data_IF_888362114290
#
_entry.id   IF_888362114290
#
_cell.length_a   1.000
_cell.length_b   1.000
_cell.length_c   1.000
_cell.angle_alpha   90.00
_cell.angle_beta   90.00
_cell.angle_gamma   90.00
#
_symmetry.space_group_name_H-M   'P 1'
#
loop_
_entity.id
_entity.type
_entity.pdbx_description
1 polymer ?
#
# COMPACT_ATOMS: atom_id res chain seq x y z
N UNK A 1 39.12 -53.68 1.18
CA UNK A 1 39.84 -53.88 -0.11
C UNK A 1 40.95 -52.57 0.00
N UNK A 2 42.30 -52.78 0.68
CA UNK A 2 43.53 -53.34 -0.04
C UNK A 2 43.82 -52.12 -1.32
N UNK A 3 44.69 -51.10 -1.22
CA UNK A 3 46.10 -50.77 -2.02
C UNK A 3 45.72 -49.95 -2.98
N UNK A 4 47.32 -48.83 -3.14
CA UNK A 4 48.41 -48.89 -2.81
C UNK A 4 48.31 -47.48 -2.88
N UNK A 5 49.36 -46.79 -2.33
CA UNK A 5 51.30 -46.68 -2.30
C UNK A 5 51.75 -46.36 -3.18
N UNK A 6 52.64 -45.30 -3.05
CA UNK A 6 53.69 -45.20 -3.83
C UNK A 6 54.23 -43.72 -3.25
N UNK A 7 55.34 -43.29 -2.43
CA UNK A 7 56.77 -42.05 -1.92
C UNK A 7 57.48 -42.82 -2.84
N UNK A 8 58.02 -41.82 -2.96
CA UNK A 8 59.56 -41.28 -3.33
C UNK A 8 60.28 -40.68 -2.43
N UNK A 9 60.82 -40.26 -1.56
CA UNK A 9 61.80 -40.18 -1.05
C UNK A 9 63.27 -39.38 -2.35
N UNK A 10 64.13 -38.93 -2.24
CA UNK A 10 65.03 -38.41 -1.21
C UNK A 10 65.99 -37.01 -2.08
N UNK A 11 66.94 -36.17 -1.86
CA UNK A 11 67.85 -35.84 -1.69
C UNK A 11 68.33 -34.65 -1.24
N UNK A 12 69.18 -34.64 -0.30
CA UNK A 12 69.65 -33.19 -0.18
C UNK A 12 71.58 -33.16 -0.04
N UNK A 13 71.93 -32.39 -0.02
CA UNK A 13 73.47 -31.97 -0.01
C UNK A 13 74.05 -31.14 -1.51
N UNK A 14 74.83 -30.47 -1.03
CA UNK A 14 75.76 -29.39 -0.49
C UNK A 14 76.18 -28.15 -1.08
N UNK A 15 76.79 -27.10 -0.49
CA UNK A 15 77.71 -26.70 -0.47
C UNK A 15 78.35 -25.65 -1.36
N UNK A 16 78.39 -24.26 -1.68
CA UNK A 16 79.37 -23.75 -2.41
C UNK A 16 79.66 -22.11 -1.70
N UNK A 17 80.14 -21.15 -1.72
CA UNK A 17 80.79 -20.25 -0.94
C UNK A 17 80.83 -18.80 -1.42
N UNK A 18 80.52 -17.49 -0.84
CA UNK A 18 80.98 -16.31 -1.01
C UNK A 18 80.72 -15.68 -2.39
N UNK A 19 79.76 -14.61 -1.99
CA UNK A 19 80.13 -13.34 -2.50
C UNK A 19 79.88 -12.48 -2.09
N UNK A 20 80.44 -10.95 -1.54
CA UNK A 20 80.36 -9.67 -0.48
C UNK A 20 79.80 -8.76 -1.75
N UNK A 21 79.17 -8.41 -1.57
CA UNK A 21 78.81 -6.61 -1.56
C UNK A 21 77.41 -6.24 -1.86
N UNK A 22 76.77 -4.88 -1.13
CA UNK A 22 76.23 -3.81 -1.36
C UNK A 22 74.83 -3.69 -1.08
N UNK A 23 74.36 -2.81 -0.50
CA UNK A 23 72.86 -2.43 0.59
C UNK A 23 72.17 -1.77 -0.76
N UNK A 24 71.28 -2.76 -0.11
CA UNK A 24 69.59 -1.62 -0.85
C UNK A 24 68.94 -1.40 0.27
N UNK A 25 68.78 -0.13 0.89
CA UNK A 25 67.97 0.12 2.06
C UNK A 25 66.34 -0.53 1.79
N UNK A 26 65.71 -1.12 2.93
CA UNK A 26 64.54 -1.10 3.21
C UNK A 26 63.72 -0.03 3.18
N UNK A 27 63.07 0.26 2.37
CA UNK A 27 62.11 1.54 2.14
C UNK A 27 61.13 1.24 3.22
N UNK A 28 60.90 1.89 4.51
CA UNK A 28 59.73 1.66 5.07
C UNK A 28 58.32 1.64 4.31
N UNK A 29 57.58 0.59 5.16
CA UNK A 29 56.28 0.63 4.91
C UNK A 29 55.30 1.95 5.16
N UNK A 30 54.59 2.42 3.80
CA UNK A 30 54.08 3.46 4.15
C UNK A 30 52.86 3.56 5.24
N UNK A 31 53.50 4.27 6.49
CA UNK A 31 51.93 4.19 7.50
C UNK A 31 50.60 4.78 7.11
N UNK A 32 49.93 3.44 7.09
CA UNK A 32 48.51 3.43 6.91
C UNK A 32 47.84 4.56 7.99
N UNK A 33 47.52 5.75 8.11
CA UNK A 33 46.83 6.96 8.91
C UNK A 33 45.59 6.06 8.80
N UNK A 34 45.28 6.00 9.80
CA UNK A 34 43.88 5.39 10.27
C UNK A 34 42.82 6.69 9.90
N UNK A 35 42.28 6.73 9.34
CA UNK A 35 41.31 7.63 8.52
C UNK A 35 40.38 7.72 9.59
N UNK A 36 39.97 8.23 10.75
CA UNK A 36 38.74 8.07 11.41
C UNK A 36 37.62 9.58 11.20
N UNK A 37 36.27 8.54 10.89
CA UNK A 37 35.32 9.63 10.46
C UNK A 37 34.83 10.82 11.68
N UNK A 38 34.88 12.01 11.17
CA UNK A 38 34.81 12.93 12.21
C UNK A 38 33.97 12.68 13.35
N UNK A 39 33.82 13.25 14.43
CA UNK A 39 33.72 13.39 15.81
C UNK A 39 31.85 13.61 15.68
N UNK A 40 30.89 13.09 15.67
CA UNK A 40 29.67 14.51 15.76
C UNK A 40 29.36 15.62 16.81
N UNK A 41 30.32 16.95 16.37
CA UNK A 41 29.81 17.94 17.09
C UNK A 41 29.07 18.41 17.81
N UNK A 42 28.62 19.18 18.84
CA UNK A 42 27.47 19.62 18.74
C UNK A 42 27.05 21.12 17.71
N UNK A 43 27.91 21.38 17.03
CA UNK A 43 27.90 22.41 16.08
C UNK A 43 27.34 21.79 15.04
N UNK A 44 27.12 20.09 14.85
CA UNK A 44 26.59 20.20 13.61
C UNK A 44 24.85 20.09 13.55
N UNK A 45 24.22 19.89 14.88
CA UNK A 45 22.98 20.46 14.72
C UNK A 45 22.56 21.37 14.43
N UNK A 46 23.61 22.88 14.88
CA UNK A 46 22.82 24.25 14.64
C UNK A 46 23.52 24.60 13.34
N UNK A 47 24.78 24.04 12.31
CA UNK A 47 25.49 25.08 11.29
C UNK A 47 25.01 24.18 10.07
N UNK A 48 24.71 24.12 9.47
CA UNK A 48 24.57 24.07 7.99
C UNK A 48 25.62 23.92 7.25
N UNK A 49 26.69 24.85 7.76
CA UNK A 49 28.15 24.51 7.07
C UNK A 49 29.15 23.28 7.33
N UNK A 50 28.49 23.29 8.98
CA UNK A 50 29.19 22.19 9.17
C UNK A 50 28.46 20.80 8.79
N UNK A 51 27.66 20.56 8.82
CA UNK A 51 26.53 19.42 8.01
C UNK A 51 26.88 18.88 6.90
N UNK A 52 27.24 19.96 6.01
CA UNK A 52 27.86 20.12 4.44
C UNK A 52 28.89 19.23 4.55
N UNK A 53 30.24 20.24 5.58
CA UNK A 53 31.29 19.63 5.83
C UNK A 53 31.28 18.32 5.73
N UNK A 54 30.69 17.68 7.27
CA UNK A 54 30.40 16.33 7.50
C UNK A 54 30.17 15.32 6.21
N UNK A 55 29.22 16.15 5.91
CA UNK A 55 28.33 14.79 4.65
C UNK A 55 29.68 14.50 3.32
N UNK A 56 30.41 15.90 2.95
CA UNK A 56 31.58 15.89 2.26
C UNK A 56 32.88 14.77 2.52
N UNK A 57 32.94 15.34 3.50
CA UNK A 57 34.24 14.30 3.78
C UNK A 57 33.95 13.03 4.39
N UNK A 58 32.55 12.76 4.75
CA UNK A 58 31.91 11.07 4.70
C UNK A 58 32.14 10.55 3.35
N UNK A 59 31.39 11.11 2.07
CA UNK A 59 31.63 11.26 1.15
C UNK A 59 32.94 10.55 0.73
N UNK A 60 33.30 11.90 0.40
CA UNK A 60 34.58 11.45 -0.36
C UNK A 60 35.72 10.29 0.37
N UNK A 61 35.94 10.21 1.70
CA UNK A 61 36.19 8.76 2.27
C UNK A 61 36.28 7.85 2.06
N UNK A 62 34.60 7.74 1.76
CA UNK A 62 33.85 6.72 1.30
C UNK A 62 34.39 6.12 -0.16
N UNK A 63 34.74 7.27 -0.93
CA UNK A 63 35.19 7.05 -2.24
C UNK A 63 36.25 6.88 -2.17
N UNK A 64 37.34 7.06 -1.58
CA UNK A 64 38.64 7.07 -1.44
C UNK A 64 38.58 5.58 -0.83
N UNK A 65 38.27 5.08 0.30
CA UNK A 65 38.35 3.41 0.76
C UNK A 65 38.01 2.40 -0.85
N UNK A 66 36.76 3.31 -1.37
CA UNK A 66 36.23 1.93 -2.38
C UNK A 66 37.34 1.96 -3.73
N UNK A 67 38.47 3.18 -3.68
CA UNK A 67 39.47 3.06 -4.88
C UNK A 67 40.83 3.10 -4.42
N UNK A 68 41.17 2.08 -2.87
CA UNK A 68 42.35 2.74 -2.51
C UNK A 68 42.99 1.60 -3.39
N UNK A 69 42.56 0.12 -3.93
CA UNK A 69 43.23 -0.64 -4.86
C UNK A 69 43.94 -0.20 -6.44
N UNK A 70 42.89 0.95 -7.12
CA UNK A 70 43.05 1.54 -7.61
C UNK A 70 43.73 2.96 -8.39
N UNK A 71 43.80 3.52 -6.93
CA UNK A 71 44.83 4.83 -7.23
C UNK A 71 46.01 4.38 -6.53
N UNK A 72 47.04 5.78 -7.32
CA UNK A 72 48.68 5.87 -7.35
C UNK A 72 48.88 5.93 -5.86
N UNK A 73 49.65 5.60 -4.98
CA UNK A 73 50.25 6.36 -3.63
C UNK A 73 50.39 7.76 -3.38
N UNK A 74 50.27 8.06 -4.57
CA UNK A 74 50.28 10.03 -4.57
C UNK A 74 49.24 10.31 -4.37
N UNK A 75 48.23 9.64 -5.41
CA UNK A 75 47.30 10.68 -5.10
C UNK A 75 46.07 9.84 -3.93
N UNK A 76 46.68 8.84 -3.64
CA UNK A 76 46.03 8.47 -2.15
C UNK A 76 46.10 9.41 -1.23
N UNK A 77 47.54 9.57 -1.22
CA UNK A 77 48.24 10.56 0.04
C UNK A 77 47.39 11.98 0.07
N UNK A 78 47.87 12.93 -1.41
CA UNK A 78 46.53 13.90 -1.66
C UNK A 78 45.12 14.15 -1.35
N UNK A 79 44.13 13.04 -1.63
CA UNK A 79 43.11 12.73 -0.73
C UNK A 79 43.00 12.72 0.86
N UNK A 80 43.80 12.06 1.25
CA UNK A 80 44.02 11.14 3.03
C UNK A 80 44.38 13.56 3.65
N UNK A 81 45.26 13.78 2.74
CA UNK A 81 45.93 15.11 3.50
C UNK A 81 44.65 15.78 3.41
N UNK A 82 43.95 15.84 2.60
CA UNK A 82 42.72 17.02 2.40
C UNK A 82 41.59 16.72 3.27
N UNK A 83 41.34 15.15 3.27
CA UNK A 83 40.39 14.71 4.54
C UNK A 83 40.42 15.06 5.98
N UNK A 84 41.91 14.92 6.37
CA UNK A 84 42.35 14.79 7.61
C UNK A 84 42.41 16.98 7.94
N UNK A 85 43.12 17.68 6.86
CA UNK A 85 42.52 18.68 7.13
C UNK A 85 40.77 19.56 7.27
N UNK A 86 39.90 18.90 6.73
CA UNK A 86 38.69 19.55 6.83
C UNK A 86 38.12 18.62 8.11
N UNK A 87 38.26 17.18 8.35
CA UNK A 87 38.30 16.92 9.74
C UNK A 87 38.74 17.60 10.87
N UNK A 88 40.20 17.75 10.50
CA UNK A 88 40.86 18.84 11.82
C UNK A 88 40.03 19.83 11.88
N UNK A 89 39.43 20.42 10.59
CA UNK A 89 38.63 21.80 10.78
C UNK A 89 37.32 21.98 11.25
N UNK A 90 36.37 20.82 11.19
CA UNK A 90 35.45 20.30 12.04
C UNK A 90 35.24 19.93 13.14
N UNK A 91 36.84 19.49 14.24
CA UNK A 91 37.01 19.19 15.03
C UNK A 91 37.15 20.16 16.15
N UNK A 92 37.71 21.10 15.49
CA UNK A 92 37.88 22.54 16.05
C UNK A 92 37.09 23.38 16.07
N UNK A 93 35.97 23.35 15.53
CA UNK A 93 35.03 24.07 15.42
C UNK A 93 35.63 25.74 14.88
N UNK A 94 36.31 24.92 13.68
CA UNK A 94 36.61 26.56 12.85
C UNK A 94 35.51 27.52 12.26
N UNK A 95 35.56 28.39 11.74
CA UNK A 95 34.72 29.53 11.48
C UNK A 95 34.41 28.97 9.97
N UNK A 96 33.27 29.27 9.46
CA UNK A 96 32.92 29.12 8.37
C UNK A 96 33.26 29.16 7.15
N UNK A 97 33.87 30.85 6.76
CA UNK A 97 35.41 30.62 6.34
C UNK A 97 36.18 29.49 5.67
N UNK A 98 36.89 29.16 6.71
CA UNK A 98 37.75 27.99 7.05
C UNK A 98 37.23 27.09 6.74
N UNK A 99 35.95 26.38 7.07
CA UNK A 99 35.32 24.88 6.72
C UNK A 99 35.05 25.32 5.01
N UNK A 100 34.50 26.47 4.25
CA UNK A 100 34.32 26.46 2.86
C UNK A 100 35.74 26.21 2.18
N UNK A 101 36.43 26.94 2.62
CA UNK A 101 38.61 26.67 1.92
C UNK A 101 38.64 25.57 2.14
N UNK A 102 38.02 24.57 3.54
CA UNK A 102 38.81 23.30 3.72
C UNK A 102 37.76 22.50 3.00
N UNK A 103 36.19 22.64 2.21
CA UNK A 103 35.58 21.95 1.37
C UNK A 103 36.19 21.90 0.05
N UNK A 104 36.31 22.79 -0.56
CA UNK A 104 36.65 23.51 -1.94
C UNK A 104 38.05 22.90 -1.90
N UNK A 105 39.22 22.54 -1.35
CA UNK A 105 40.64 22.26 -0.97
C UNK A 105 40.68 20.55 -1.60
N UNK A 106 39.38 20.08 -0.27
CA UNK A 106 39.45 18.69 -0.71
C UNK A 106 38.00 18.29 -1.74
N UNK A 107 37.76 18.90 -2.37
CA UNK A 107 36.99 18.85 -4.23
C UNK A 107 37.71 18.94 -5.08
N UNK A 108 38.54 19.76 -4.63
CA UNK A 108 39.79 19.90 -6.04
C UNK A 108 40.79 18.77 -5.76
N UNK A 109 41.50 18.01 -4.52
CA UNK A 109 41.70 16.97 -4.73
C UNK A 109 40.91 15.39 -4.78
N UNK A 110 39.92 15.77 -4.84
CA UNK A 110 38.89 14.50 -5.24
C UNK A 110 38.83 14.31 -6.67
N UNK A 111 38.35 15.56 -7.34
CA UNK A 111 37.97 15.76 -8.63
C UNK A 111 39.57 15.45 -9.25
N UNK A 112 40.76 15.65 -8.60
CA UNK A 112 41.87 15.43 -9.61
C UNK A 112 42.18 14.33 -9.73
N UNK A 113 41.80 13.48 -8.59
CA UNK A 113 42.61 12.06 -8.50
C UNK A 113 41.44 10.57 -8.30
N UNK A 114 40.07 10.93 -7.82
CA UNK A 114 39.29 9.73 -7.85
C UNK A 114 38.56 9.75 -8.90
N UNK A 115 38.33 8.65 -9.28
CA UNK A 115 37.81 8.04 -10.54
C UNK A 115 36.24 8.14 -10.11
N UNK A 116 35.74 8.94 -11.62
CA UNK A 116 34.21 9.13 -11.41
C UNK A 116 33.54 7.81 -11.53
N UNK A 117 32.51 7.57 -10.91
CA UNK A 117 31.79 6.50 -11.00
C UNK A 117 31.05 6.61 -12.13
N UNK A 118 30.72 5.66 -12.99
CA UNK A 118 29.91 5.35 -13.94
C UNK A 118 28.74 5.45 -13.36
N UNK A 119 27.73 6.54 -13.93
CA UNK A 119 26.12 6.38 -13.47
C UNK A 119 26.17 7.06 -12.62
N UNK A 120 27.01 7.93 -11.66
CA UNK A 120 26.59 8.70 -10.45
C UNK A 120 25.37 9.11 -10.04
N UNK A 121 24.64 9.43 -10.83
CA UNK A 121 23.27 10.22 -10.93
C UNK A 121 22.38 9.38 -11.17
N UNK A 122 22.49 7.96 -11.89
CA UNK A 122 21.72 6.93 -10.95
C UNK A 122 21.58 6.07 -10.19
N UNK A 123 23.07 6.05 -9.72
CA UNK A 123 22.91 5.33 -8.64
C UNK A 123 22.13 6.05 -7.59
N UNK A 124 22.59 7.29 -7.35
CA UNK A 124 21.86 8.25 -6.41
C UNK A 124 20.41 7.97 -6.08
N UNK A 125 19.97 7.96 -7.73
CA UNK A 125 18.35 8.29 -7.75
C UNK A 125 17.81 7.04 -7.13
N UNK A 126 18.66 5.72 -7.93
CA UNK A 126 18.05 4.47 -7.03
C UNK A 126 18.21 4.22 -5.81
N UNK A 127 19.10 4.34 -5.11
CA UNK A 127 19.26 4.31 -3.30
C UNK A 127 18.55 5.05 -3.40
N UNK A 128 18.12 6.12 -3.23
CA UNK A 128 17.16 7.09 -3.38
C UNK A 128 15.73 6.60 -3.01
N UNK A 129 15.48 5.80 -3.80
CA UNK A 129 14.24 5.60 -5.01
C UNK A 129 13.95 4.11 -3.46
N UNK A 130 14.96 3.31 -3.58
CA UNK A 130 14.92 1.96 -2.79
C UNK A 130 14.86 2.19 -0.94
N UNK A 131 15.79 2.78 -0.69
CA UNK A 131 15.48 3.60 0.87
C UNK A 131 13.58 4.36 0.89
N UNK A 132 13.03 5.24 0.11
CA UNK A 132 11.82 5.61 0.54
C UNK A 132 10.98 4.54 -0.10
N UNK A 133 11.34 3.77 -0.82
CA UNK A 133 10.17 2.53 -1.16
C UNK A 133 10.14 1.63 0.21
N UNK A 134 11.46 1.50 1.10
CA UNK A 134 11.63 0.79 1.99
C UNK A 134 11.07 1.20 3.40
N UNK A 135 11.07 2.22 3.50
CA UNK A 135 10.32 3.26 4.31
C UNK A 135 8.95 3.35 3.88
N UNK A 136 8.63 3.37 2.93
CA UNK A 136 6.72 3.19 2.75
C UNK A 136 6.24 2.26 2.75
N UNK A 137 7.42 0.84 2.63
CA UNK A 137 6.59 0.06 2.61
C UNK A 137 6.66 -0.88 4.41
N UNK A 138 8.00 -0.31 5.17
CA UNK A 138 7.50 -0.36 6.77
C UNK A 138 6.56 0.68 7.04
N UNK A 139 6.43 1.87 7.20
CA UNK A 139 4.92 2.44 7.24
C UNK A 139 3.59 1.67 6.83
N UNK A 140 3.30 1.17 5.92
CA UNK A 140 2.43 0.57 5.44
C UNK A 140 2.06 -0.43 6.05
N UNK A 141 3.55 -1.62 6.14
CA UNK A 141 2.82 -3.04 7.31
C UNK A 141 2.94 -2.55 8.78
N UNK A 142 3.55 -1.72 9.06
CA UNK A 142 2.83 -1.50 10.85
C UNK A 142 2.12 -0.32 11.37
N UNK A 143 1.75 0.45 10.23
CA UNK A 143 1.67 1.50 10.78
C UNK A 143 -0.11 1.98 10.16
N UNK A 144 -0.01 1.78 8.94
CA UNK A 144 -0.92 2.52 8.20
C UNK A 144 -1.46 1.69 7.10
N UNK A 145 -2.38 0.61 6.74
CA UNK A 145 -2.80 0.06 5.21
C UNK A 145 -3.78 0.98 4.52
N UNK A 146 -3.49 1.41 3.23
CA UNK A 146 -4.39 1.58 2.41
C UNK A 146 -5.87 0.29 2.18
N UNK A 147 -6.74 0.91 2.44
CA UNK A 147 -8.14 -0.36 2.22
C UNK A 147 -8.73 0.96 0.57
N UNK A 148 -9.46 0.17 -0.59
CA UNK A 148 -10.60 0.10 -0.43
C UNK A 148 -12.00 0.19 -0.50
N UNK A 149 -13.24 0.37 -0.33
CA UNK A 149 -13.84 -0.44 0.02
C UNK A 149 -15.00 -0.49 -1.09
N UNK A 150 -15.05 -1.92 -1.66
CA UNK A 150 -15.74 -2.60 -2.85
C UNK A 150 -17.29 -2.78 -3.16
N UNK A 151 -17.70 -2.52 -1.63
CA UNK A 151 -19.36 -2.72 -1.83
C UNK A 151 -20.00 -1.47 -0.65
N UNK A 152 -21.26 -1.02 -1.01
CA UNK A 152 -22.14 -0.28 -0.12
C UNK A 152 -22.50 -1.02 1.28
N UNK A 153 -22.03 -2.11 1.42
CA UNK A 153 -22.67 -2.90 3.16
C UNK A 153 -22.11 -1.99 4.62
N UNK A 154 -21.76 -0.72 4.04
CA UNK A 154 -21.44 0.32 5.18
C UNK A 154 -21.82 1.71 5.33
N UNK A 155 -22.41 1.56 4.13
CA UNK A 155 -23.32 2.98 3.75
C UNK A 155 -24.47 2.83 4.72
N UNK A 156 -24.88 4.20 5.01
CA UNK A 156 -24.11 5.55 4.58
C UNK A 156 -22.98 5.69 5.52
N UNK A 157 -22.33 5.21 6.48
CA UNK A 157 -21.68 5.35 7.05
C UNK A 157 -20.20 5.41 6.58
N UNK A 158 -19.94 4.58 5.56
CA UNK A 158 -18.58 4.61 4.45
C UNK A 158 -19.73 3.95 3.13
N UNK A 159 -18.74 4.47 2.18
CA UNK A 159 -19.15 4.40 0.60
C UNK A 159 -18.44 3.11 -0.08
N UNK A 160 -19.03 2.62 -1.10
CA UNK A 160 -18.46 1.78 -1.50
C UNK A 160 -18.70 1.94 -3.04
N UNK A 161 -17.93 1.30 -3.93
CA UNK A 161 -17.81 1.70 -5.75
C UNK A 161 -19.21 1.50 -6.22
N UNK A 162 -20.09 2.22 -6.51
CA UNK A 162 -20.93 2.17 -7.31
C UNK A 162 -20.68 2.56 -8.70
N UNK A 163 -21.97 1.92 -9.34
CA UNK A 163 -21.84 2.84 -11.11
C UNK A 163 -23.03 2.96 -11.41
N UNK A 164 -23.39 4.09 -12.21
CA UNK A 164 -25.37 4.58 -12.94
C UNK A 164 -24.64 4.44 -14.42
N UNK A 165 -25.12 4.02 -15.52
CA UNK A 165 -26.53 2.91 -14.56
C UNK A 165 -25.77 1.59 -13.77
N UNK A 166 -26.82 0.76 -13.13
CA UNK A 166 -26.04 -0.14 -11.87
C UNK A 166 -26.93 -1.69 -12.66
N UNK A 167 -26.58 -2.35 -13.44
CA UNK A 167 -27.08 -3.64 -13.75
C UNK A 167 -26.33 -4.55 -13.05
N UNK A 168 -25.92 -4.63 -12.08
CA UNK A 168 -25.76 -5.99 -11.09
C UNK A 168 -27.16 -6.04 -9.86
N UNK A 169 -28.17 -4.76 -10.45
CA UNK A 169 -28.97 -5.15 -9.48
C UNK A 169 -30.36 -5.66 -10.22
N UNK A 170 -30.47 -6.19 -11.24
CA UNK A 170 -31.43 -6.73 -12.71
C UNK A 170 -32.20 -7.18 -11.80
N UNK A 171 -33.41 -7.38 -11.56
CA UNK A 171 -34.68 -8.73 -10.99
C UNK A 171 -35.64 -8.83 -12.05
N UNK A 172 -35.88 -7.31 -13.16
CA UNK A 172 -36.95 -7.93 -14.18
C UNK A 172 -36.23 -7.34 -15.20
N UNK A 173 -37.06 -7.87 -16.59
CA UNK A 173 -36.52 -7.21 -17.89
C UNK A 173 -36.87 -5.96 -17.88
N UNK A 174 -38.13 -5.61 -17.22
CA UNK A 174 -38.55 -4.14 -17.19
C UNK A 174 -36.87 -3.28 -16.44
N UNK A 175 -36.06 -3.84 -15.80
CA UNK A 175 -35.03 -2.90 -14.59
C UNK A 175 -34.46 -2.76 -15.71
N UNK A 176 -34.06 -3.68 -16.75
CA UNK A 176 -32.80 -3.74 -17.78
C UNK A 176 -33.05 -2.95 -18.59
N UNK A 177 -34.12 -2.43 -19.14
CA UNK A 177 -34.60 -1.52 -20.38
C UNK A 177 -34.60 -0.18 -19.54
N UNK A 178 -35.06 0.15 -17.74
CA UNK A 178 -34.55 1.28 -17.55
C UNK A 178 -33.17 1.61 -17.65
N UNK A 179 -31.96 0.80 -17.00
CA UNK A 179 -30.53 0.77 -16.87
C UNK A 179 -30.15 1.22 -18.09
N UNK A 180 -30.79 0.45 -19.32
CA UNK A 180 -30.08 0.66 -20.64
C UNK A 180 -31.03 2.97 -20.94
N UNK A 181 -32.03 2.80 -20.92
CA UNK A 181 -32.21 4.16 -20.54
C UNK A 181 -31.47 5.00 -20.09
N UNK A 182 -30.99 4.56 -18.98
CA UNK A 182 -30.24 5.41 -17.91
C UNK A 182 -28.96 5.61 -19.09
N UNK A 183 -28.47 4.63 -19.44
CA UNK A 183 -27.20 4.23 -19.99
C UNK A 183 -27.19 5.43 -20.85
N UNK A 184 -28.16 5.45 -21.87
CA UNK A 184 -28.51 6.55 -23.02
C UNK A 184 -28.30 7.89 -22.87
N UNK A 185 -28.79 8.27 -21.79
CA UNK A 185 -29.31 9.40 -21.35
C UNK A 185 -27.66 9.89 -20.21
N UNK A 186 -27.19 9.07 -20.46
CA UNK A 186 -26.26 9.50 -19.44
C UNK A 186 -24.80 10.71 -20.14
N UNK A 187 -25.05 12.01 -19.81
CA UNK A 187 -24.00 12.88 -20.30
C UNK A 187 -23.05 12.59 -19.39
N UNK A 188 -21.81 12.72 -20.54
CA UNK A 188 -20.60 12.69 -20.10
C UNK A 188 -19.76 13.71 -19.75
N UNK A 189 -19.28 14.59 -18.86
CA UNK A 189 -18.43 15.87 -18.96
C UNK A 189 -17.39 15.86 -19.78
N UNK A 190 -16.69 16.99 -20.00
CA UNK A 190 -15.18 17.51 -20.45
C UNK A 190 -14.62 18.73 -20.32
N UNK A 191 -13.78 18.75 -20.17
CA UNK A 191 -12.70 20.02 -19.39
C UNK A 191 -12.80 19.88 -17.86
N UNK A 192 -12.89 20.91 -17.23
CA UNK A 192 -12.81 21.28 -15.57
C UNK A 192 -14.10 20.18 -15.35
N UNK A 193 -15.80 20.57 -15.07
CA UNK A 193 -16.48 19.47 -14.88
C UNK A 193 -16.10 18.23 -14.39
N UNK A 194 -15.44 17.66 -15.88
CA UNK A 194 -14.93 16.17 -15.45
C UNK A 194 -13.18 16.33 -14.47
N UNK A 195 -12.67 17.23 -14.36
CA UNK A 195 -11.56 17.23 -13.45
C UNK A 195 -12.18 17.51 -12.09
N UNK A 196 -12.99 18.16 -11.63
CA UNK A 196 -14.26 18.54 -10.52
C UNK A 196 -14.75 16.85 -10.00
N UNK A 197 -15.01 16.26 -11.02
CA UNK A 197 -15.82 15.54 -10.82
C UNK A 197 -14.72 13.89 -10.63
N UNK A 198 -13.58 14.00 -11.08
CA UNK A 198 -12.42 12.86 -10.27
C UNK A 198 -12.40 13.26 -9.05
N UNK A 199 -12.15 14.30 -8.65
CA UNK A 199 -11.37 14.56 -7.31
C UNK A 199 -12.77 14.34 -6.22
N UNK A 200 -13.90 14.40 -6.90
CA UNK A 200 -14.84 13.60 -5.93
C UNK A 200 -15.07 12.30 -6.75
N UNK A 201 -14.03 11.58 -6.83
CA UNK A 201 -14.04 10.26 -7.06
C UNK A 201 -14.87 9.23 -8.24
N UNK A 202 -15.31 10.59 -9.46
CA UNK A 202 -16.25 9.92 -9.94
C UNK A 202 -15.02 9.58 -10.99
N UNK A 203 -15.57 8.87 -12.14
CA UNK A 203 -14.76 8.32 -13.30
C UNK A 203 -15.99 8.19 -14.25
N UNK A 204 -16.21 8.33 -15.65
CA UNK A 204 -16.89 7.95 -16.88
C UNK A 204 -16.01 7.25 -17.84
N UNK A 205 -17.05 6.26 -18.40
CA UNK A 205 -16.33 5.25 -19.24
C UNK A 205 -17.25 5.44 -20.13
N UNK A 206 -16.70 5.35 -21.49
CA UNK A 206 -17.70 5.45 -22.51
C UNK A 206 -16.89 4.54 -24.13
N UNK A 207 -17.43 3.12 -24.11
CA UNK A 207 -16.77 2.97 -25.37
C UNK A 207 -18.19 2.46 -26.20
N UNK A 208 -17.40 2.80 -27.33
CA UNK A 208 -18.60 2.32 -29.18
C UNK A 208 -17.85 1.86 -29.62
N UNK A 209 -19.01 0.87 -30.09
CA UNK A 209 -18.48 -0.10 -31.35
C UNK A 209 -17.80 0.52 -32.59
N UNK A 210 -17.05 -0.60 -32.80
CA UNK A 210 -15.78 0.16 -33.90
C UNK A 210 -16.40 -0.47 -35.39
N UNK A 211 -17.31 -1.31 -35.34
CA UNK A 211 -17.68 -2.60 -35.84
C UNK A 211 -19.20 -2.91 -35.79
N UNK A 212 -20.24 -3.30 -36.81
CA UNK A 212 -20.89 -4.12 -36.51
C UNK A 212 -20.54 -5.72 -36.24
N UNK A 213 -21.19 -6.12 -35.13
CA UNK A 213 -21.28 -7.74 -35.11
C UNK A 213 -21.73 -7.70 -33.74
N UNK A 214 -21.39 -8.88 -33.12
CA UNK A 214 -21.72 -9.64 -31.91
C UNK A 214 -20.47 -9.22 -30.85
N UNK A 215 -20.93 -8.94 -29.44
CA UNK A 215 -20.11 -9.15 -28.47
C UNK A 215 -19.39 -10.80 -28.20
N UNK A 216 -18.64 -10.79 -28.38
CA UNK A 216 -18.12 -11.85 -28.69
C UNK A 216 -17.19 -12.79 -27.09
N UNK A 217 -16.46 -11.47 -26.61
CA UNK A 217 -15.94 -12.14 -25.02
C UNK A 217 -15.93 -10.12 -24.78
N UNK A 218 -15.26 -10.06 -23.36
CA UNK A 218 -15.04 -9.40 -22.12
C UNK A 218 -13.60 -10.10 -21.35
N UNK A 219 -12.63 -9.64 -21.96
CA UNK A 219 -11.13 -9.96 -21.15
C UNK A 219 -11.03 -9.69 -19.40
N UNK A 220 -10.24 -10.25 -19.02
CA UNK A 220 -10.04 -9.57 -17.85
C UNK A 220 -9.04 -8.42 -18.01
N UNK A 221 -8.80 -7.33 -16.43
CA UNK A 221 -8.08 -6.85 -17.23
C UNK A 221 -6.73 -6.48 -16.48
N UNK A 222 -5.75 -5.97 -17.52
CA UNK A 222 -4.67 -6.42 -17.21
C UNK A 222 -3.58 -5.38 -16.34
N UNK A 223 -2.93 -5.96 -15.66
CA UNK A 223 -2.65 -4.82 -14.27
C UNK A 223 -1.92 -5.26 -13.34
N UNK A 224 -0.94 -4.27 -12.27
CA UNK A 224 -0.69 -4.66 -11.28
C UNK A 224 -1.69 -4.83 -9.85
N UNK A 225 -1.48 -5.29 -9.12
CA UNK A 225 -2.51 -5.73 -7.49
C UNK A 225 -2.86 -4.27 -7.49
N UNK A 226 -2.23 -3.10 -7.80
CA UNK A 226 -2.66 -1.71 -7.53
C UNK A 226 -3.64 -0.79 -8.62
N UNK A 227 -2.90 -1.15 -9.61
CA UNK A 227 -3.10 -0.65 -10.74
C UNK A 227 -3.78 -1.46 -12.48
N UNK A 228 -5.09 -0.80 -12.86
CA UNK A 228 -5.09 -2.09 -14.19
C UNK A 228 -4.54 -1.02 -15.23
N UNK A 229 -4.01 -1.65 -16.43
CA UNK A 229 -3.15 -0.42 -17.51
C UNK A 229 -4.60 -0.71 -18.78
N UNK A 230 -5.09 -2.08 -19.12
CA UNK A 230 -6.58 -2.44 -20.26
C UNK A 230 -6.71 -3.03 -20.02
N UNK A 231 -7.83 -3.04 -20.03
CA UNK A 231 -8.89 -4.17 -20.39
C UNK A 231 -9.89 -4.01 -21.95
N UNK A 232 -9.69 -5.48 -22.27
CA UNK A 232 -10.22 -5.35 -23.83
C UNK A 232 -11.48 -6.13 -23.86
N UNK A 233 -12.42 -5.49 -24.75
CA UNK A 233 -13.80 -6.40 -25.42
C UNK A 233 -13.51 -6.37 -26.78
N UNK A 234 -14.01 -7.42 -27.49
CA UNK A 234 -14.35 -8.44 -28.61
C UNK A 234 -15.66 -7.74 -29.06
N UNK A 235 -15.88 -7.24 -30.17
CA UNK A 235 -17.38 -7.31 -31.07
C UNK A 235 -16.69 -7.53 -32.66
N UNK A 236 -17.22 -8.19 -33.11
CA UNK A 236 -17.60 -9.14 -34.56
C UNK A 236 -15.69 -8.87 -34.28
N UNK A 237 -15.06 -9.64 -33.87
CA UNK A 237 -13.32 -9.82 -33.77
C UNK A 237 -12.69 -8.99 -33.69
N UNK A 238 -13.15 -7.41 -33.24
CA UNK A 238 -12.49 -6.32 -33.46
C UNK A 238 -12.18 -6.04 -31.94
N UNK A 239 -11.18 -5.53 -31.83
CA UNK A 239 -10.78 -5.23 -29.93
C UNK A 239 -11.19 -4.19 -29.62
N UNK A 240 -11.94 -3.58 -28.66
CA UNK A 240 -12.26 -2.20 -28.14
C UNK A 240 -11.22 -2.44 -26.65
N UNK A 241 -10.33 -1.32 -26.87
CA UNK A 241 -9.49 -1.39 -25.01
C UNK A 241 -9.90 0.38 -24.22
N UNK A 242 -10.23 -0.49 -23.10
CA UNK A 242 -10.31 0.59 -22.53
C UNK A 242 -8.74 0.54 -21.84
N UNK A 243 -8.37 2.01 -21.71
CA UNK A 243 -6.86 2.68 -21.03
C UNK A 243 -7.10 2.79 -19.64
N UNK A 244 -6.55 2.54 -18.87
CA UNK A 244 -6.78 2.68 -17.52
C UNK A 244 -8.20 2.13 -16.90
N UNK A 245 -8.65 0.65 -16.95
CA UNK A 245 -9.63 0.84 -16.88
C UNK A 245 -10.33 0.76 -14.83
N UNK A 246 -10.97 2.04 -14.44
CA UNK A 246 -11.41 1.93 -13.08
C UNK A 246 -11.71 0.37 -12.16
N UNK A 247 -11.58 0.67 -11.26
CA UNK A 247 -11.72 -0.28 -10.65
C UNK A 247 -13.31 -0.16 -9.79
N UNK A 248 -14.29 -1.59 -10.47
CA UNK A 248 -15.86 -1.65 -10.45
C UNK A 248 -16.07 -2.10 -8.63
N UNK A 249 -15.15 -2.34 -8.27
CA UNK A 249 -16.18 -2.79 -6.80
C UNK A 249 -16.11 -4.36 -6.88
N UNK A 250 -17.25 -4.47 -6.21
CA UNK A 250 -17.59 -6.01 -6.52
C UNK A 250 -18.26 -6.12 -8.08
N UNK A 251 -17.88 -7.17 -8.59
CA UNK A 251 -19.07 -7.31 -9.63
C UNK A 251 -17.82 -6.82 -10.83
N UNK A 252 -17.97 -7.56 -11.77
CA UNK A 252 -16.86 -7.18 -13.32
C UNK A 252 -17.60 -6.12 -13.66
N UNK A 253 -16.82 -5.71 -15.26
CA UNK A 253 -16.84 -4.74 -16.36
C UNK A 253 -18.38 -5.53 -16.80
N UNK A 254 -18.69 -6.69 -17.03
CA UNK A 254 -19.43 -7.45 -18.33
C UNK A 254 -21.06 -6.79 -17.07
N UNK A 255 -20.82 -7.73 -15.60
CA UNK A 255 -22.02 -7.65 -14.49
C UNK A 255 -22.58 -6.04 -14.89
N UNK A 256 -21.64 -5.10 -14.42
CA UNK A 256 -22.29 -3.57 -14.37
C UNK A 256 -22.04 -3.12 -15.76
N UNK A 257 -21.77 -3.40 -16.70
CA UNK A 257 -22.19 -2.17 -17.80
C UNK A 257 -23.30 -3.39 -18.61
N UNK A 258 -23.83 -4.30 -18.00
CA UNK A 258 -25.12 -4.84 -18.58
C UNK A 258 -24.75 -5.81 -20.01
N UNK A 259 -23.13 -6.23 -20.19
CA UNK A 259 -22.74 -7.03 -21.29
C UNK A 259 -23.11 -8.35 -21.30
N UNK A 260 -23.98 -8.99 -22.28
CA UNK A 260 -24.55 -10.26 -22.86
C UNK A 260 -23.76 -10.55 -23.90
N UNK A 261 -23.26 -11.83 -24.13
CA UNK A 261 -21.92 -12.05 -24.54
C UNK A 261 -23.31 -13.00 -25.98
N UNK A 262 -22.87 -12.59 -27.58
CA UNK A 262 -23.67 -12.78 -28.50
C UNK A 262 -24.92 -11.42 -28.53
N UNK A 263 -24.53 -10.10 -27.79
CA UNK A 263 -25.04 -9.21 -28.09
C UNK A 263 -24.67 -8.71 -29.47
N UNK A 264 -26.11 -8.36 -30.24
CA UNK A 264 -25.30 -7.31 -31.37
C UNK A 264 -25.56 -5.82 -31.17
N UNK A 265 -24.12 -5.43 -32.06
CA UNK A 265 -23.99 -3.70 -31.75
C UNK A 265 -23.76 -3.70 -33.16
N UNK A 266 -24.08 -2.37 -33.72
CA UNK A 266 -23.72 -1.31 -34.88
C UNK A 266 -22.89 -0.50 -34.91
N UNK A 267 -22.06 -0.40 -35.69
CA UNK A 267 -21.17 0.68 -35.42
C UNK A 267 -21.15 2.17 -34.94
N UNK A 268 -20.82 2.49 -33.96
CA UNK A 268 -20.79 4.15 -32.56
C UNK A 268 -22.36 3.50 -32.08
N UNK A 269 -22.33 2.62 -32.03
CA UNK A 269 -23.58 2.14 -30.50
C UNK A 269 -22.65 2.56 -29.25
N UNK A 270 -23.45 2.63 -28.00
CA UNK A 270 -23.13 2.95 -27.01
C UNK A 270 -22.65 1.50 -26.54
N UNK A 271 -21.83 0.66 -26.29
CA UNK A 271 -21.24 -0.34 -25.95
C UNK A 271 -21.19 -0.43 -24.15
N UNK A 272 -20.45 0.42 -23.66
CA UNK A 272 -20.42 0.64 -22.29
C UNK A 272 -20.49 2.00 -22.18
N UNK A 273 -21.48 2.66 -21.63
CA UNK A 273 -21.43 4.03 -20.93
C UNK A 273 -22.19 4.22 -19.71
N UNK A 274 -20.88 4.39 -18.41
CA UNK A 274 -21.32 4.25 -17.18
C UNK A 274 -20.60 5.55 -16.25
N UNK A 275 -21.08 6.04 -15.36
CA UNK A 275 -19.94 6.64 -14.50
C UNK A 275 -20.35 5.85 -13.10
N UNK A 276 -18.99 5.91 -12.67
CA UNK A 276 -18.66 4.70 -11.66
C UNK A 276 -17.95 5.80 -10.90
N UNK A 277 -18.74 5.58 -9.13
CA UNK A 277 -18.16 6.49 -7.87
C UNK A 277 -17.10 5.36 -6.89
N UNK A 278 -16.11 6.22 -6.89
CA UNK A 278 -14.96 5.16 -6.58
C UNK A 278 -15.16 5.05 -5.21
N UNK A 279 -15.87 5.00 -4.27
CA UNK A 279 -16.37 4.90 -3.16
C UNK A 279 -14.92 5.72 -2.02
N UNK A 280 -15.73 5.13 -1.17
CA UNK A 280 -14.11 5.71 -0.18
C UNK A 280 -13.28 4.62 0.24
N UNK A 281 -12.01 5.69 -0.02
CA UNK A 281 -10.60 4.77 0.45
C UNK A 281 -10.27 5.14 1.69
N UNK A 282 -10.04 4.90 2.40
CA UNK A 282 -9.06 5.01 3.78
C UNK A 282 -7.61 3.81 4.23
N UNK A 283 -7.33 5.12 5.39
CA UNK A 283 -6.37 4.41 6.16
C UNK A 283 -7.14 3.61 7.16
N UNK A 284 -6.53 2.26 7.22
CA UNK A 284 -6.15 1.68 8.34
C UNK A 284 -5.44 1.77 9.48
N UNK A 285 -6.04 2.01 10.81
CA UNK A 285 -4.68 2.31 12.06
C UNK A 285 -4.93 0.66 12.53
N UNK A 286 -3.38 -0.02 11.96
CA UNK A 286 -3.00 -0.85 12.66
C UNK A 286 -2.18 -1.09 14.45
N UNK A 287 -2.05 0.59 14.59
CA UNK A 287 -1.10 0.82 16.09
C UNK A 287 -1.75 0.60 16.77
N UNK A 288 -2.99 1.12 17.61
CA UNK A 288 -3.90 0.89 18.18
C UNK A 288 -3.79 -0.16 19.12
N UNK A 289 -4.49 -1.70 18.34
CA UNK A 289 -4.77 -2.47 18.87
C UNK A 289 -3.62 -3.32 19.41
N UNK A 290 -2.34 -2.71 19.00
CA UNK A 290 -1.22 -3.28 19.77
C UNK A 290 -0.64 -2.89 21.24
N UNK A 291 -1.40 -1.51 21.52
CA UNK A 291 -1.43 -0.71 22.92
C UNK A 291 -2.85 -0.77 23.61
N UNK A 292 -3.86 -1.39 23.00
CA UNK A 292 -5.37 -2.00 24.12
C UNK A 292 -6.25 -2.59 22.83
N UNK A 293 -7.39 -3.27 23.52
CA UNK A 293 -8.20 -3.79 22.88
C UNK A 293 -8.85 -3.49 21.70
N UNK A 294 -9.70 -4.25 21.00
CA UNK A 294 -11.04 -3.53 20.00
C UNK A 294 -11.67 -3.11 21.19
N UNK A 295 -12.76 -2.19 20.66
CA UNK A 295 -14.12 -2.03 21.38
C UNK A 295 -14.92 -1.95 20.73
N UNK A 296 -16.26 -2.40 21.11
CA UNK A 296 -17.68 -2.31 20.14
C UNK A 296 -18.06 -0.57 20.02
N UNK A 297 -18.49 -0.87 18.55
CA UNK A 297 -19.18 0.44 17.81
C UNK A 297 -17.92 0.48 17.15
N UNK A 298 -16.42 0.32 17.37
CA UNK A 298 -15.29 0.62 16.20
C UNK A 298 -15.83 -0.38 14.53
N UNK A 299 -15.46 0.65 13.97
CA UNK A 299 -15.63 0.07 12.38
C UNK A 299 -14.36 -1.30 12.11
N UNK A 300 -14.34 -1.99 12.22
CA UNK A 300 -12.88 -2.93 11.90
C UNK A 300 -13.06 -3.38 10.26
N UNK A 301 -11.35 -3.51 10.14
CA UNK A 301 -11.15 -4.47 9.07
C UNK A 301 -10.47 -5.89 9.46
N UNK A 302 -11.13 -6.43 8.61
CA UNK A 302 -10.74 -8.11 9.45
C UNK A 302 -10.32 -9.01 7.98
N UNK A 303 -9.49 -10.03 7.79
CA UNK A 303 -9.61 -11.04 7.02
C UNK A 303 -10.63 -11.86 7.19
N UNK A 304 -11.27 -12.19 6.09
CA UNK A 304 -12.83 -13.44 6.24
C UNK A 304 -11.86 -14.93 5.93
N UNK A 305 -10.71 -14.96 5.80
CA UNK A 305 -10.02 -16.12 6.79
C UNK A 305 -10.15 -16.69 8.41
N UNK A 306 -10.64 -15.53 8.84
CA UNK A 306 -11.39 -15.65 10.50
C UNK A 306 -12.83 -15.78 10.29
N UNK A 307 -13.18 -16.33 9.41
CA UNK A 307 -14.91 -16.95 8.78
C UNK A 307 -14.99 -18.38 8.98
N UNK A 308 -15.23 -18.94 9.67
CA UNK A 308 -15.58 -20.05 9.44
C UNK A 308 -15.67 -20.99 7.97
N UNK A 309 -14.69 -21.54 7.76
CA UNK A 309 -14.83 -22.08 6.48
C UNK A 309 -16.12 -22.54 5.54
N UNK A 310 -16.64 -23.56 6.73
CA UNK A 310 -18.12 -23.72 6.41
C UNK A 310 -18.75 -22.81 6.06
N UNK A 311 -19.03 -22.20 6.63
CA UNK A 311 -20.43 -20.81 6.66
C UNK A 311 -19.06 -20.14 5.30
N UNK A 312 -18.12 -19.87 5.23
CA UNK A 312 -17.10 -19.48 3.88
C UNK A 312 -17.88 -20.13 2.67
N UNK A 313 -18.03 -21.27 2.29
CA UNK A 313 -18.27 -21.66 1.50
C UNK A 313 -19.54 -21.86 1.31
N UNK A 314 -20.64 -21.34 2.45
CA UNK A 314 -22.31 -21.97 1.96
C UNK A 314 -22.36 -20.26 1.53
N UNK A 315 -22.17 -19.11 1.98
CA UNK A 315 -22.34 -17.92 1.35
C UNK A 315 -21.58 -17.39 0.39
N UNK A 316 -20.58 -17.92 -0.21
CA UNK A 316 -19.63 -17.86 -1.12
C UNK A 316 -18.87 -16.58 -0.65
N UNK A 317 -18.10 -16.53 0.84
CA UNK A 317 -17.10 -15.49 0.86
C UNK A 317 -15.82 -16.17 0.41
N UNK A 318 -14.76 -15.53 0.16
CA UNK A 318 -13.60 -15.62 -0.49
C UNK A 318 -12.90 -15.62 0.92
N UNK A 319 -12.03 -16.51 0.96
CA UNK A 319 -10.99 -16.78 2.60
C UNK A 319 -9.78 -16.14 1.99
N UNK A 320 -9.54 -15.04 1.12
CA UNK A 320 -8.06 -14.44 1.20
C UNK A 320 -8.59 -12.86 1.09
N UNK A 321 -9.73 -12.61 1.41
CA UNK A 321 -10.25 -11.09 1.33
C UNK A 321 -9.97 -9.97 2.57
N UNK A 322 -10.50 -8.83 2.62
CA UNK A 322 -10.61 -7.91 3.48
C UNK A 322 -12.08 -7.28 4.05
N UNK A 323 -12.60 -7.55 4.59
CA UNK A 323 -13.76 -6.60 5.16
C UNK A 323 -14.05 -5.96 5.98
N UNK A 324 -15.03 -4.97 5.81
CA UNK A 324 -14.49 -3.61 6.83
C UNK A 324 -16.30 -3.98 7.66
N UNK A 325 -16.04 -3.74 8.49
CA UNK A 325 -18.04 -3.96 9.16
C UNK A 325 -17.69 -3.19 10.69
N UNK A 326 -18.84 -2.71 11.14
CA UNK A 326 -18.61 -2.65 12.61
C UNK A 326 -18.83 -3.42 13.61
N UNK A 327 -17.82 -3.56 14.70
CA UNK A 327 -17.68 -4.82 16.01
C UNK A 327 -19.07 -4.24 16.62
N UNK A 328 -19.98 -5.47 16.63
CA UNK A 328 -21.32 -5.07 17.56
C UNK A 328 -21.74 -5.77 18.44
N UNK A 329 -20.46 -7.19 18.94
CA UNK A 329 -20.53 -8.05 20.14
C UNK A 329 -19.22 -8.13 20.39
N UNK A 330 -18.89 -8.66 21.55
CA UNK A 330 -17.10 -8.89 22.39
C UNK A 330 -17.64 -10.28 22.55
N UNK A 331 -16.26 -10.84 22.74
CA UNK A 331 -16.18 -12.11 23.28
C UNK A 331 -17.01 -12.42 24.63
N UNK A 332 -17.48 -13.78 24.17
CA UNK A 332 -18.48 -14.22 25.61
C UNK A 332 -20.07 -13.66 25.74
N UNK A 333 -20.01 -12.72 24.98
CA UNK A 333 -21.40 -12.07 24.92
C UNK A 333 -22.41 -12.54 24.57
N UNK A 334 -23.65 -12.76 25.07
CA UNK A 334 -24.70 -12.91 24.28
C UNK A 334 -25.70 -12.06 23.62
N UNK A 335 -26.20 -12.34 21.99
CA UNK A 335 -26.12 -11.14 21.04
C UNK A 335 -28.19 -11.48 20.82
N UNK A 336 -28.71 -10.19 20.75
CA UNK A 336 -29.94 -11.04 20.02
C UNK A 336 -30.59 -9.43 19.67
N UNK A 337 -30.83 -9.81 18.48
CA UNK A 337 -31.99 -8.14 17.46
C UNK A 337 -33.17 -8.54 18.01
N UNK A 338 -33.70 -6.61 18.93
CA UNK A 338 -35.03 -6.93 19.32
C UNK A 338 -36.10 -6.20 18.63
N UNK A 339 -37.22 -6.13 18.48
CA UNK A 339 -38.16 -6.37 17.54
C UNK A 339 -38.29 -4.48 17.21
N UNK A 340 -37.52 -4.12 17.98
CA UNK A 340 -37.26 -2.74 17.36
C UNK A 340 -36.32 -1.78 16.54
N UNK A 341 -35.19 -3.13 15.85
CA UNK A 341 -34.01 -3.21 15.40
C UNK A 341 -32.97 -3.07 16.28
N UNK A 342 -33.17 -2.80 17.32
CA UNK A 342 -32.07 -2.60 18.42
C UNK A 342 -31.16 -3.97 18.52
N UNK A 343 -29.80 -3.85 18.86
CA UNK A 343 -29.25 -5.33 19.76
C UNK A 343 -29.23 -4.91 21.08
N UNK A 344 -29.65 -6.14 21.53
CA UNK A 344 -29.67 -6.42 22.95
C UNK A 344 -28.16 -7.53 23.21
N UNK A 345 -27.13 -6.73 24.00
CA UNK A 345 -26.83 -7.63 24.36
C UNK A 345 -26.20 -7.95 25.75
N UNK A 346 -26.07 -9.18 26.65
CA UNK A 346 -26.58 -9.35 27.82
C UNK A 346 -27.48 -9.00 28.74
N UNK A 347 -28.47 -8.68 27.73
CA UNK A 347 -29.86 -8.62 28.27
C UNK A 347 -29.76 -6.52 27.97
N UNK A 348 -29.08 -6.53 27.99
CA UNK A 348 -29.03 -4.54 27.42
C UNK A 348 -29.26 -4.41 26.28
N UNK A 349 -30.20 -3.21 25.82
CA UNK A 349 -30.39 -2.81 24.49
C UNK A 349 -29.20 -1.87 24.25
N UNK A 350 -28.84 -1.44 23.25
CA UNK A 350 -27.93 -0.54 22.45
C UNK A 350 -29.00 0.18 22.03
N UNK A 351 -28.50 1.54 22.16
CA UNK A 351 -29.43 2.43 21.59
C UNK A 351 -28.51 3.63 21.05
N UNK A 352 -28.53 5.06 20.22
CA UNK A 352 -27.95 6.13 20.06
C UNK A 352 -26.81 6.80 21.06
N UNK A 353 -27.02 6.69 22.00
CA UNK A 353 -26.08 6.87 23.08
C UNK A 353 -25.09 5.70 23.35
N UNK A 354 -24.91 4.66 22.93
CA UNK A 354 -24.53 3.87 22.82
C UNK A 354 -22.54 4.19 21.78
N UNK A 355 -21.87 4.44 22.12
CA UNK A 355 -20.45 5.04 21.45
C UNK A 355 -20.32 4.15 20.27
N UNK A 356 -19.85 4.82 18.95
CA UNK A 356 -20.44 4.28 18.04
C UNK A 356 -22.00 3.63 17.15
N UNK A 357 -22.74 4.29 17.97
CA UNK A 357 -24.11 3.61 17.08
C UNK A 357 -24.99 4.91 17.31
N UNK A 358 -24.64 6.29 17.03
CA UNK A 358 -25.06 7.55 17.38
C UNK A 358 -26.51 7.11 16.07
N UNK A 359 -25.55 6.91 15.02
CA UNK A 359 -26.31 7.21 13.57
C UNK A 359 -27.00 6.00 13.45
N UNK A 360 -26.53 4.72 13.87
CA UNK A 360 -27.37 3.32 13.74
C UNK A 360 -28.50 3.50 13.88
N UNK A 361 -28.56 3.95 14.85
CA UNK A 361 -29.56 3.82 15.95
C UNK A 361 -30.37 5.40 16.51
N UNK A 362 -29.94 6.21 15.03
CA UNK A 362 -30.46 7.95 15.34
C UNK A 362 -32.11 7.74 14.93
N UNK A 363 -32.91 6.50 14.36
CA UNK A 363 -34.46 6.56 14.09
C UNK A 363 -34.70 7.43 12.98
N UNK A 364 -33.39 8.04 12.22
CA UNK A 364 -33.96 8.54 11.20
C UNK A 364 -33.60 7.58 9.96
N UNK A 365 -34.77 6.94 9.24
CA UNK A 365 -34.37 6.18 7.60
C UNK A 365 -34.27 7.75 6.97
N UNK A 366 -34.66 8.60 7.10
CA UNK A 366 -34.23 9.71 5.27
C UNK A 366 -32.32 9.38 5.18
N UNK A 367 -31.63 9.04 6.64
CA UNK A 367 -30.46 9.09 6.31
C UNK A 367 -30.11 7.17 5.99
N UNK A 368 -31.21 6.39 5.93
CA UNK A 368 -30.59 5.60 5.87
C UNK A 368 -30.26 4.17 6.51
N UNK A 369 -29.79 4.76 7.77
CA UNK A 369 -29.79 4.04 9.04
C UNK A 369 -31.31 3.99 9.74
N UNK A 370 -31.26 2.43 9.65
CA UNK A 370 -32.76 1.75 10.30
C UNK A 370 -32.40 0.65 11.10
N UNK A 371 -30.91 0.85 11.53
CA UNK A 371 -31.01 -0.20 13.08
C UNK A 371 -30.40 -1.59 11.94
N UNK A 372 -30.51 -2.80 12.89
CA UNK A 372 -30.57 -3.55 12.26
C UNK A 372 -31.50 -4.52 12.43
N UNK A 373 -31.83 -5.62 11.29
CA UNK A 373 -32.44 -6.47 10.96
C UNK A 373 -32.57 -8.06 10.86
N UNK A 374 -33.48 -7.90 11.87
CA UNK A 374 -33.24 -10.20 12.13
C UNK A 374 -32.92 -10.23 10.63
N UNK A 375 -32.22 -11.36 11.02
CA UNK A 375 -32.01 -12.08 9.39
C UNK A 375 -30.73 -13.43 9.96
N UNK A 376 -31.31 -14.56 8.84
CA UNK A 376 -30.72 -15.06 9.10
C UNK A 376 -30.90 -16.33 10.72
N UNK A 377 -29.22 -16.46 11.11
CA UNK A 377 -29.00 -16.66 12.45
C UNK A 377 -29.19 -15.94 13.62
N UNK A 378 -30.25 -14.92 13.46
CA UNK A 378 -30.79 -13.97 14.28
C UNK A 378 -32.38 -13.87 13.96
N UNK A 379 -32.82 -14.91 12.93
CA UNK A 379 -34.56 -14.89 12.68
C UNK A 379 -35.08 -14.60 14.13
N UNK A 380 -36.38 -13.74 14.51
CA UNK A 380 -37.02 -13.57 15.43
C UNK A 380 -37.25 -14.15 16.81
N UNK A 381 -36.26 -13.20 17.70
CA UNK A 381 -36.29 -13.84 18.73
C UNK A 381 -35.10 -15.06 19.28
N UNK A 382 -34.20 -15.51 18.08
CA UNK A 382 -33.11 -16.13 18.65
C UNK A 382 -31.84 -15.24 19.17
N UNK A 383 -31.10 -15.91 19.93
CA UNK A 383 -29.78 -15.70 20.69
C UNK A 383 -28.93 -16.13 20.13
N UNK A 384 -27.99 -15.53 20.02
CA UNK A 384 -26.44 -16.38 19.66
C UNK A 384 -25.26 -15.54 20.62
N UNK A 385 -24.78 -16.91 21.19
CA UNK A 385 -23.55 -16.43 22.02
C UNK A 385 -22.15 -16.87 21.54
N UNK A 386 -21.55 -14.98 21.48
CA UNK A 386 -19.90 -15.12 20.70
C UNK A 386 -19.41 -16.23 21.30
N UNK A 387 -18.30 -17.12 20.69
CA UNK A 387 -17.43 -17.86 21.13
C UNK A 387 -16.44 -16.86 21.27
N UNK A 388 -15.36 -17.39 22.57
CA UNK A 388 -14.00 -17.15 22.99
C UNK A 388 -13.33 -16.45 22.22
N UNK A 389 -12.72 -15.40 22.65
CA UNK A 389 -11.85 -14.62 21.04
C UNK A 389 -12.04 -14.70 20.17
N UNK A 390 -13.90 -14.36 19.88
CA UNK A 390 -14.04 -14.25 18.48
C UNK A 390 -15.39 -12.83 19.02
N UNK A 391 -15.62 -12.14 17.88
CA UNK A 391 -16.51 -10.99 17.98
C UNK A 391 -17.36 -11.19 16.84
N UNK A 392 -18.57 -10.23 16.91
CA UNK A 392 -19.63 -10.48 15.62
C UNK A 392 -19.44 -8.65 15.47
N UNK A 393 -19.61 -8.90 13.85
CA UNK A 393 -19.46 -7.21 13.20
C UNK A 393 -20.65 -7.57 12.34
N UNK A 394 -21.21 -6.35 12.20
CA UNK A 394 -22.44 -6.28 11.17
C UNK A 394 -22.02 -4.91 10.29
N UNK A 395 -22.19 -4.76 9.14
CA UNK A 395 -22.78 -3.75 8.29
C UNK A 395 -24.08 -2.86 8.77
N UNK A 396 -23.60 -1.60 8.48
CA UNK A 396 -24.34 0.10 8.81
C UNK A 396 -26.12 -0.34 7.59
N UNK A 397 -25.13 -0.86 6.27
CA UNK A 397 -26.22 -0.81 5.58
C UNK A 397 -27.03 -2.68 5.81
N UNK A 398 -27.84 -2.01 6.89
CA UNK A 398 -28.58 -3.33 7.20
C UNK A 398 -28.77 -4.21 6.47
N UNK A 399 -29.75 -4.12 4.88
CA UNK A 399 -30.49 -5.05 4.44
C UNK A 399 -29.45 -5.66 2.99
N UNK A 400 -28.41 -4.81 3.03
CA UNK A 400 -27.15 -4.96 1.86
C UNK A 400 -26.04 -5.33 2.53
N UNK A 401 -26.01 -6.37 3.39
CA UNK A 401 -24.34 -6.29 3.99
C UNK A 401 -24.94 -8.28 4.33
N UNK A 402 -23.54 -8.27 3.70
CA UNK A 402 -23.10 -9.94 4.41
C UNK A 402 -21.94 -10.04 5.10
N UNK A 403 -22.61 -10.50 6.46
CA UNK A 403 -21.64 -9.87 7.91
C UNK A 403 -22.38 -11.11 8.87
N UNK A 404 -22.18 -10.65 9.76
CA UNK A 404 -22.20 -11.77 11.40
C UNK A 404 -23.63 -12.63 11.37
N UNK A 405 -24.83 -11.84 11.45
CA UNK A 405 -25.93 -12.16 10.78
C UNK A 405 -26.09 -13.17 10.01
N UNK A 406 -24.99 -13.91 8.72
CA UNK A 406 -25.05 -14.77 7.81
C UNK A 406 -24.16 -15.70 8.51
N UNK A 407 -22.59 -15.27 8.34
CA UNK A 407 -21.75 -16.11 8.73
C UNK A 407 -20.92 -16.36 10.13
N UNK A 408 -21.76 -15.60 10.80
CA UNK A 408 -21.39 -16.17 12.13
C UNK A 408 -20.76 -15.05 12.88
N UNK A 409 -19.61 -15.47 14.14
CA UNK A 409 -18.62 -15.05 14.75
C UNK A 409 -17.46 -14.33 14.00
N UNK A 410 -16.61 -13.66 14.08
CA UNK A 410 -15.10 -13.95 13.50
C UNK A 410 -13.96 -13.66 14.64
N UNK A 411 -13.19 -14.85 14.05
CA UNK A 411 -11.86 -14.85 15.35
C UNK A 411 -10.97 -13.81 15.31
N UNK A 412 -10.59 -13.34 16.61
CA UNK A 412 -10.02 -12.17 17.00
C UNK A 412 -8.85 -11.67 16.31
N UNK A 413 -8.20 -12.45 16.08
CA UNK A 413 -6.69 -12.66 15.21
C UNK A 413 -6.85 -12.25 13.73
N UNK A 414 -7.63 -12.09 13.58
CA UNK A 414 -8.12 -11.71 12.06
C UNK A 414 -8.73 -10.20 12.05
N UNK A 415 -8.46 -9.56 13.30
CA UNK A 415 -8.88 -7.84 12.95
C UNK A 415 -7.71 -7.69 12.80
N UNK A 416 -7.29 -6.52 11.85
CA UNK A 416 -6.05 -5.99 11.40
C UNK A 416 -6.07 -4.70 12.20
N UNK A 417 -7.23 -3.99 11.80
CA UNK A 417 -7.06 -2.68 12.74
C UNK A 417 -8.39 -2.15 12.78
N UNK A 418 -8.39 -0.64 12.88
CA UNK A 418 -9.65 0.29 13.01
C UNK A 418 -9.70 1.07 11.47
N UNK A 419 -11.08 1.35 10.89
CA UNK A 419 -10.79 2.63 10.48
C UNK A 419 -10.53 3.72 10.31
N UNK A 420 -9.53 4.70 10.30
CA UNK A 420 -9.36 6.04 10.67
C UNK A 420 -9.48 7.06 10.28
N UNK A 421 -8.90 6.89 8.84
CA UNK A 421 -9.04 8.17 7.58
C UNK A 421 -9.30 8.17 6.47
N UNK A 422 -10.45 9.00 6.00
CA UNK A 422 -10.64 8.61 4.26
C UNK A 422 -10.03 9.56 3.77
N UNK A 423 -9.24 9.04 2.88
CA UNK A 423 -7.90 9.83 1.89
C UNK A 423 -8.88 10.33 0.53
N UNK A 424 -9.71 9.42 -0.18
CA UNK A 424 -9.92 9.61 -1.01
C UNK A 424 -11.69 9.29 -1.13
N UNK A 425 -12.51 9.86 -1.77
CA UNK A 425 -12.79 11.08 -2.40
C UNK A 425 -12.02 12.27 -1.59
N UNK A 426 -11.87 13.48 -2.47
CA UNK A 426 -11.51 15.05 -2.18
C UNK A 426 -12.86 15.35 -1.78
N UNK A 427 -13.75 15.05 -1.03
CA UNK A 427 -15.06 15.72 -0.54
C UNK A 427 -15.57 15.66 0.42
N UNK A 428 -17.01 16.49 1.34
CA UNK A 428 -17.12 15.99 2.61
C UNK A 428 -16.97 14.98 3.30
N UNK A 429 -16.56 13.97 3.10
CA UNK A 429 -16.17 12.57 3.64
C UNK A 429 -14.46 12.56 3.62
N UNK A 430 -13.79 13.50 3.37
CA UNK A 430 -12.36 13.33 3.32
C UNK A 430 -12.23 14.33 4.29
N UNK A 431 -11.25 13.27 5.38
CA UNK A 431 -11.00 13.52 6.88
C UNK A 431 -11.42 12.15 7.93
N UNK A 432 -10.90 12.25 9.13
CA UNK A 432 -11.19 11.39 10.19
C UNK A 432 -12.43 10.60 10.04
N UNK A 433 -12.70 8.91 9.90
CA UNK A 433 -13.33 8.67 9.52
C UNK A 433 -14.56 7.89 11.28
N UNK A 434 -15.14 9.02 11.42
CA UNK A 434 -15.42 9.04 13.02
C UNK A 434 -16.79 9.48 12.28
N UNK A 435 -17.69 8.28 12.04
CA UNK A 435 -18.98 9.13 12.11
C UNK A 435 -19.75 7.34 12.38
#
# INVERSE_FOLDING_TARGET
MKTAKKSKQQSAAAVGNAGEGQGTQAVPPAQSTVIKPPFISLRWFISKTTREATAMHKHVHRILRAQCDLLSPAAMQSVSESLTALAGAIKSNAATAELRKGMTALEESANKWLLPYAHAAWRENVEVLLVALAVAMGIRTFFIQPFKIPTGSMQPTLYGVVSSPDFTRITSEADYQEQIKARDALIIPTGWPRVRDWFGGITYVDIKAKTDGSLDRVDDPVGIRILNFYQNLYIGGVAHTLFLPPDYGQGDLKTRAGLRLNQEFHQGDSVVRMKIQAGDHLFVDRVSYNFRKPQRGEIVVFQTAGIEESERRRWGVPGDQFYIKRMVAMSDESVKIGDDQHLVINGRRLDASTPGFENVYSGNAESGYIGHVPMQRFAEGREYHVRTNHFMVMGDNTRNSLDSRFFGDVDSNEIIGKSWFVYWPITERFGLGYR
#
